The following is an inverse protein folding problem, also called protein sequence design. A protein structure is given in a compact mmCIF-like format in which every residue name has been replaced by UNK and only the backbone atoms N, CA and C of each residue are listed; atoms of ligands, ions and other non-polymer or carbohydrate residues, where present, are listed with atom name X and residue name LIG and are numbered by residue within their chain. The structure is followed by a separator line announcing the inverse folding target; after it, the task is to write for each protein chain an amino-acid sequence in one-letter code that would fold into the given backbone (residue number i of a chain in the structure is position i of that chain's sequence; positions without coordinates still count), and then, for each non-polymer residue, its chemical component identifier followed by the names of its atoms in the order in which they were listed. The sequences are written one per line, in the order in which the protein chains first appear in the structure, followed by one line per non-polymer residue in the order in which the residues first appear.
data_IF_210683349201
#
_entry.id   IF_210683349201
#
_cell.length_a   1.000
_cell.length_b   1.000
_cell.length_c   1.000
_cell.angle_alpha   90.00
_cell.angle_beta   90.00
_cell.angle_gamma   90.00
#
_symmetry.space_group_name_H-M   'P 1'
#
loop_
_entity.id
_entity.type
_entity.pdbx_description
1 polymer ?
#
# COMPACT_ATOMS: atom_id res chain seq x y z
N UNK A 1 8.82 -30.06 -24.27
CA UNK A 1 10.13 -30.08 -25.09
C UNK A 1 9.67 -28.80 -26.12
N UNK A 2 8.38 -28.69 -26.43
CA UNK A 2 7.51 -27.87 -27.12
C UNK A 2 7.98 -26.62 -26.86
N UNK A 3 8.10 -26.10 -26.08
CA UNK A 3 8.59 -24.69 -25.87
C UNK A 3 9.14 -24.36 -26.23
N UNK A 4 10.44 -24.89 -26.22
CA UNK A 4 11.86 -24.76 -26.48
C UNK A 4 12.05 -24.56 -28.29
N UNK A 5 11.41 -25.56 -28.90
CA UNK A 5 11.55 -25.51 -30.29
C UNK A 5 10.87 -24.21 -31.02
N UNK A 6 9.66 -23.48 -30.27
CA UNK A 6 9.12 -22.46 -30.88
C UNK A 6 9.47 -21.16 -30.11
N UNK A 7 10.59 -20.97 -29.46
CA UNK A 7 10.76 -19.71 -28.67
C UNK A 7 9.89 -18.72 -27.98
N UNK A 8 9.12 -19.84 -27.16
CA UNK A 8 7.44 -19.41 -26.70
C UNK A 8 8.05 -19.35 -25.09
N UNK A 9 8.00 -18.25 -24.48
CA UNK A 9 8.18 -18.66 -22.93
C UNK A 9 6.34 -18.40 -22.54
N UNK A 10 6.50 -18.74 -21.14
CA UNK A 10 5.32 -18.51 -20.34
C UNK A 10 5.40 -18.03 -18.97
N UNK A 11 4.15 -16.64 -18.92
CA UNK A 11 4.67 -16.02 -17.94
C UNK A 11 2.95 -16.04 -17.03
N UNK A 12 3.58 -16.18 -15.73
CA UNK A 12 1.98 -16.65 -14.69
C UNK A 12 2.40 -15.16 -13.85
N UNK A 13 1.09 -14.76 -13.74
CA UNK A 13 1.17 -13.47 -13.09
C UNK A 13 -0.59 -13.89 -11.83
N UNK A 14 0.37 -13.61 -10.70
CA UNK A 14 -0.35 -13.82 -9.91
C UNK A 14 -0.51 -12.59 -8.90
N UNK A 15 -2.19 -12.32 -8.52
CA UNK A 15 -2.14 -10.82 -7.36
C UNK A 15 -2.88 -12.23 -5.96
N UNK A 16 -2.46 -11.00 -4.94
CA UNK A 16 -3.00 -11.38 -3.48
C UNK A 16 -2.37 -12.59 -3.19
N UNK A 17 -1.05 -13.06 -3.40
CA UNK A 17 -0.10 -14.35 -3.05
C UNK A 17 -0.40 -14.63 -1.86
N UNK A 18 -0.67 -13.31 -0.99
CA UNK A 18 -0.29 -13.55 0.89
C UNK A 18 -1.45 -14.66 1.40
N UNK A 19 -2.92 -14.67 0.41
CA UNK A 19 -3.90 -15.22 0.94
C UNK A 19 -3.41 -16.83 0.22
N UNK A 20 -2.61 -17.09 -0.25
CA UNK A 20 -2.44 -18.83 -0.52
C UNK A 20 -1.78 -19.01 1.69
N UNK A 21 -2.58 -20.66 1.32
CA UNK A 21 -1.89 -21.08 2.52
C UNK A 21 -0.60 -21.39 2.30
N UNK A 22 -0.30 -22.04 3.73
CA UNK A 22 1.12 -22.40 3.41
C UNK A 22 1.74 -23.82 2.88
N UNK A 23 0.71 -24.94 2.50
CA UNK A 23 0.82 -25.16 1.49
C UNK A 23 0.81 -25.19 0.02
N UNK A 24 -0.09 -24.28 -0.42
CA UNK A 24 -0.38 -23.94 -1.75
C UNK A 24 0.93 -23.34 -2.01
N UNK A 25 1.16 -22.50 -1.43
CA UNK A 25 2.70 -21.35 -1.05
C UNK A 25 3.96 -22.26 -1.73
N UNK A 26 3.86 -23.50 -0.60
CA UNK A 26 4.57 -24.50 -0.81
C UNK A 26 4.65 -25.03 -1.82
N UNK A 27 3.68 -25.50 -2.80
CA UNK A 27 3.40 -26.56 -3.74
C UNK A 27 4.11 -25.36 -4.96
N UNK A 28 3.86 -24.72 -4.82
CA UNK A 28 4.04 -23.23 -5.52
C UNK A 28 5.55 -23.27 -5.92
N UNK A 29 6.09 -22.83 -4.92
CA UNK A 29 7.58 -22.67 -4.67
C UNK A 29 8.47 -24.07 -5.14
N UNK A 30 7.96 -24.98 -4.79
CA UNK A 30 8.37 -26.79 -5.42
C UNK A 30 7.89 -26.71 -6.79
N UNK A 31 7.17 -26.08 -7.48
CA UNK A 31 6.93 -25.96 -8.76
C UNK A 31 7.79 -25.24 -9.16
N UNK A 32 8.17 -24.02 -9.11
CA UNK A 32 9.62 -22.95 -9.79
C UNK A 32 10.43 -23.19 -9.51
N UNK A 33 10.55 -24.19 -8.50
CA UNK A 33 11.90 -24.87 -8.61
C UNK A 33 12.27 -25.97 -9.44
N UNK A 34 10.95 -27.14 -9.75
CA UNK A 34 11.51 -27.83 -10.84
C UNK A 34 11.42 -27.17 -12.21
N UNK A 35 10.63 -26.11 -12.21
CA UNK A 35 11.04 -25.63 -13.82
C UNK A 35 12.21 -24.60 -13.94
N UNK A 36 12.98 -24.29 -12.80
CA UNK A 36 14.11 -23.63 -13.12
C UNK A 36 15.58 -24.81 -13.08
N UNK A 37 15.20 -26.09 -12.48
CA UNK A 37 15.64 -27.23 -12.95
C UNK A 37 16.04 -27.86 -13.88
N UNK A 38 14.66 -27.56 -14.74
CA UNK A 38 14.59 -28.32 -16.15
C UNK A 38 14.81 -26.88 -17.00
N UNK A 39 15.44 -25.86 -16.79
CA UNK A 39 15.65 -24.29 -17.25
C UNK A 39 14.05 -24.55 -18.44
N UNK A 40 12.96 -24.57 -17.93
CA UNK A 40 11.91 -24.25 -18.51
C UNK A 40 11.42 -22.90 -18.66
N UNK A 41 11.18 -22.39 -19.96
CA UNK A 41 11.10 -20.81 -20.09
C UNK A 41 9.89 -20.42 -19.68
N UNK A 42 9.59 -20.94 -18.58
CA UNK A 42 9.04 -19.98 -17.24
C UNK A 42 9.22 -19.20 -16.10
N UNK A 43 8.24 -18.10 -16.64
CA UNK A 43 8.55 -17.10 -15.55
C UNK A 43 7.24 -17.26 -14.56
N UNK A 44 7.16 -16.59 -13.14
CA UNK A 44 6.33 -16.35 -12.77
C UNK A 44 6.44 -14.79 -12.17
N UNK A 45 6.03 -13.78 -12.07
CA UNK A 45 5.35 -13.00 -11.33
C UNK A 45 4.61 -12.70 -10.18
N UNK A 46 4.61 -12.66 -9.15
CA UNK A 46 3.56 -12.46 -7.94
C UNK A 46 3.70 -11.13 -7.22
N UNK A 47 2.60 -10.59 -6.74
CA UNK A 47 2.09 -9.06 -6.02
C UNK A 47 1.82 -9.94 -5.27
N UNK A 48 1.63 -9.29 -3.65
CA UNK A 48 1.30 -9.36 -2.38
C UNK A 48 1.62 -8.17 -1.52
N UNK A 49 1.26 -8.44 -0.04
CA UNK A 49 1.91 -7.64 0.82
C UNK A 49 2.96 -7.94 0.84
N UNK A 50 4.16 -6.90 1.75
CA UNK A 50 5.01 -7.23 2.66
C UNK A 50 5.66 -7.93 3.34
N UNK A 51 4.78 -8.57 3.54
CA UNK A 51 4.39 -9.78 4.73
C UNK A 51 5.19 -11.40 3.30
N UNK A 52 4.94 -11.29 2.29
CA UNK A 52 5.40 -12.20 1.31
C UNK A 52 6.55 -12.74 1.39
N UNK A 53 8.12 -12.38 1.70
CA UNK A 53 9.06 -12.79 1.87
C UNK A 53 8.99 -13.36 2.85
N UNK A 54 8.57 -13.06 4.22
CA UNK A 54 8.63 -14.03 5.76
C UNK A 54 7.67 -15.41 5.29
N UNK A 55 6.08 -15.20 4.74
CA UNK A 55 5.57 -16.28 4.30
C UNK A 55 6.30 -17.35 3.37
N UNK A 56 6.87 -16.99 2.39
CA UNK A 56 7.22 -17.84 1.35
C UNK A 56 8.42 -18.52 2.25
N UNK A 57 9.62 -17.78 3.24
CA UNK A 57 10.39 -18.44 3.74
C UNK A 57 9.93 -19.64 4.67
N UNK A 58 8.78 -19.05 5.45
CA UNK A 58 8.05 -19.98 6.61
C UNK A 58 7.81 -21.36 5.78
N UNK A 59 7.58 -20.98 4.41
CA UNK A 59 6.83 -22.20 3.18
C UNK A 59 8.00 -23.42 3.11
N UNK A 60 9.02 -22.86 2.66
CA UNK A 60 10.39 -23.48 2.34
C UNK A 60 11.82 -22.65 2.41
N UNK A 61 12.69 -22.68 3.04
CA UNK A 61 13.54 -21.89 3.43
C UNK A 61 14.59 -22.20 2.24
N UNK A 62 14.63 -22.23 1.02
CA UNK A 62 15.30 -22.00 -0.30
C UNK A 62 14.52 -20.82 -0.83
N UNK A 63 12.98 -20.89 -0.34
CA UNK A 63 12.60 -19.71 -1.19
C UNK A 63 13.27 -18.11 -1.49
N UNK A 64 14.00 -17.64 -0.66
CA UNK A 64 14.77 -16.34 -1.01
C UNK A 64 15.60 -16.66 -2.10
N UNK A 65 16.26 -17.71 -1.96
CA UNK A 65 17.17 -18.41 -3.05
C UNK A 65 16.82 -18.52 -4.90
N UNK A 66 15.52 -18.42 -4.53
CA UNK A 66 14.09 -18.92 -5.68
C UNK A 66 13.94 -17.61 -6.30
N UNK A 67 13.40 -16.56 -5.73
CA UNK A 67 12.91 -15.51 -5.76
C UNK A 67 13.44 -14.38 -5.70
N UNK A 68 13.16 -12.94 -5.98
CA UNK A 68 13.86 -11.82 -5.98
C UNK A 68 12.34 -11.09 -5.51
N UNK A 69 12.57 -10.22 -4.38
CA UNK A 69 11.21 -10.12 -3.78
C UNK A 69 11.34 -7.99 -3.79
N UNK A 70 11.42 -8.12 -5.35
CA UNK A 70 11.45 -6.21 -4.81
C UNK A 70 10.31 -5.80 -4.09
N UNK A 71 10.78 -4.44 -3.26
CA UNK A 71 9.90 -3.97 -2.68
C UNK A 71 9.08 -2.66 -3.76
N UNK A 72 8.09 -2.66 -3.95
CA UNK A 72 7.02 -1.27 -4.70
C UNK A 72 6.31 -0.39 -3.83
N UNK A 73 7.04 0.64 -3.65
CA UNK A 73 6.91 1.90 -2.75
C UNK A 73 5.88 2.67 -3.43
N UNK A 74 5.27 3.76 -2.93
CA UNK A 74 4.95 4.85 -3.46
C UNK A 74 5.73 5.27 -4.41
N UNK A 75 5.20 6.01 -5.67
CA UNK A 75 5.75 6.34 -6.66
C UNK A 75 6.99 8.38 -6.32
N UNK A 76 7.91 8.31 -6.56
CA UNK A 76 8.22 9.35 -6.23
C UNK A 76 7.56 10.69 -7.15
N UNK A 77 8.31 12.07 -6.58
CA UNK A 77 7.82 13.25 -7.11
C UNK A 77 7.82 13.42 -8.73
N UNK A 78 8.88 12.77 -9.47
CA UNK A 78 9.01 12.98 -10.91
C UNK A 78 7.93 12.09 -11.15
N UNK A 79 7.95 10.83 -10.82
CA UNK A 79 7.08 9.75 -11.67
C UNK A 79 5.52 10.07 -10.99
N UNK A 80 5.23 10.73 -9.81
CA UNK A 80 4.01 11.23 -9.47
C UNK A 80 3.85 12.21 -10.61
N UNK A 81 4.17 13.53 -11.05
CA UNK A 81 4.63 14.27 -12.29
C UNK A 81 3.82 13.71 -13.45
N UNK A 82 4.87 13.05 -13.67
CA UNK A 82 4.87 12.02 -15.29
C UNK A 82 3.53 11.23 -15.47
N UNK A 83 3.00 10.79 -14.21
CA UNK A 83 1.88 10.05 -14.44
C UNK A 83 0.49 11.12 -14.51
N UNK A 84 0.26 12.43 -13.82
CA UNK A 84 -0.83 13.04 -14.19
C UNK A 84 -0.24 13.84 -15.66
N UNK A 85 1.12 14.25 -15.88
CA UNK A 85 1.17 15.23 -16.62
C UNK A 85 0.89 14.65 -18.22
N UNK A 86 1.54 12.95 -18.17
CA UNK A 86 1.61 12.71 -19.41
C UNK A 86 -0.02 12.76 -20.40
N UNK A 87 -0.59 11.52 -19.67
CA UNK A 87 -2.67 10.92 -19.99
C UNK A 87 -3.09 12.63 -20.22
N UNK A 88 -3.07 13.87 -19.42
CA UNK A 88 -3.42 15.52 -19.56
C UNK A 88 -3.47 16.03 -20.92
N UNK A 89 -1.64 15.85 -21.08
CA UNK A 89 -0.97 15.94 -22.64
C UNK A 89 -1.63 15.60 -23.35
N UNK A 90 -1.56 14.27 -23.20
CA UNK A 90 -2.59 13.36 -24.34
C UNK A 90 -3.53 13.91 -25.22
N UNK A 91 -4.68 14.53 -23.71
CA UNK A 91 -5.67 14.96 -24.43
C UNK A 91 -5.86 16.28 -24.59
N UNK A 92 -4.74 17.06 -24.40
CA UNK A 92 -4.77 18.78 -24.84
C UNK A 92 -4.54 19.67 -23.46
N UNK A 93 -4.31 19.16 -22.25
CA UNK A 93 -4.71 19.51 -20.91
C UNK A 93 -3.12 19.78 -20.46
N UNK A 94 -3.08 20.97 -19.75
CA UNK A 94 -1.66 20.81 -19.00
C UNK A 94 -1.81 20.98 -17.39
N UNK A 95 -0.72 20.47 -16.72
CA UNK A 95 -0.96 20.96 -15.07
C UNK A 95 0.50 21.72 -14.69
N UNK A 96 -0.33 22.71 -14.07
CA UNK A 96 1.26 23.68 -13.22
C UNK A 96 1.70 22.94 -12.72
N UNK A 97 3.11 23.21 -12.48
CA UNK A 97 4.13 22.67 -11.70
C UNK A 97 3.34 22.32 -10.27
N UNK A 98 3.15 23.69 -9.47
CA UNK A 98 2.58 23.85 -8.43
C UNK A 98 1.50 22.94 -7.80
N UNK A 99 0.50 22.81 -9.18
CA UNK A 99 -0.28 21.54 -9.01
C UNK A 99 0.18 20.24 -8.85
N UNK A 100 0.96 19.95 -9.62
CA UNK A 100 1.40 18.07 -9.43
C UNK A 100 2.23 18.39 -7.74
N UNK A 101 3.22 19.59 -7.59
CA UNK A 101 3.86 19.44 -6.33
C UNK A 101 2.62 19.12 -5.42
N UNK A 102 1.97 19.92 -5.36
CA UNK A 102 0.74 19.51 -4.30
C UNK A 102 -0.13 18.41 -3.91
N UNK A 103 -0.38 17.67 -5.44
CA UNK A 103 -1.00 16.42 -5.72
C UNK A 103 -0.02 15.33 -5.32
N UNK A 104 1.33 15.86 -5.14
CA UNK A 104 2.44 14.85 -4.42
C UNK A 104 2.33 14.83 -3.29
N UNK A 105 2.00 16.35 -2.54
CA UNK A 105 2.44 16.55 -0.73
C UNK A 105 1.20 15.36 -0.59
N UNK A 106 0.10 15.74 -0.98
CA UNK A 106 -1.22 15.34 -0.52
C UNK A 106 -1.67 13.83 -0.84
N UNK A 107 -0.89 13.21 -1.63
CA UNK A 107 -0.88 11.17 -2.27
C UNK A 107 0.54 10.77 -1.66
N UNK A 108 1.73 11.66 -0.40
CA UNK A 108 2.43 11.00 -0.92
C UNK A 108 3.32 9.96 -2.10
N UNK A 109 2.88 9.88 -3.04
CA UNK A 109 2.91 9.44 -4.15
C UNK A 109 2.26 7.86 -4.32
N UNK A 110 1.19 7.45 -3.41
CA UNK A 110 0.04 6.45 -3.51
C UNK A 110 -0.63 6.47 -4.75
N UNK A 111 -0.49 5.66 -5.26
CA UNK A 111 -1.36 5.66 -7.27
C UNK A 111 -2.27 5.42 -6.54
N UNK A 112 -3.10 5.26 -5.99
CA UNK A 112 -4.58 4.95 -5.95
C UNK A 112 -5.44 6.47 -5.56
N UNK A 113 -4.32 7.53 -4.62
CA UNK A 113 -4.68 8.71 -4.71
C UNK A 113 -4.33 9.36 -5.41
N UNK A 114 -3.44 9.21 -5.75
CA UNK A 114 -3.03 10.28 -7.04
C UNK A 114 -3.95 10.36 -8.13
N UNK A 115 -4.60 8.94 -8.76
CA UNK A 115 -5.74 8.95 -9.65
C UNK A 115 -7.02 9.42 -9.24
N UNK A 116 -7.40 9.45 -7.55
CA UNK A 116 -8.44 9.98 -7.28
C UNK A 116 -8.54 11.60 -7.54
N UNK A 117 -7.20 12.53 -6.82
CA UNK A 117 -6.93 13.99 -7.03
C UNK A 117 -6.95 14.06 -8.85
N UNK A 118 -6.15 13.45 -9.02
CA UNK A 118 -6.24 13.38 -10.89
C UNK A 118 -7.58 13.70 -11.45
N UNK A 119 -8.37 12.44 -10.64
CA UNK A 119 -9.81 12.97 -11.55
C UNK A 119 -10.30 14.11 -11.12
N UNK A 120 -10.37 14.27 -10.42
CA UNK A 120 -11.27 15.29 -9.86
C UNK A 120 -11.25 16.51 -9.70
N UNK A 121 -9.71 16.83 -9.76
CA UNK A 121 -9.05 18.36 -10.46
C UNK A 121 -8.96 17.60 -11.57
N UNK A 122 -8.68 17.12 -12.77
CA UNK A 122 -9.75 17.31 -14.03
C UNK A 122 -11.00 17.60 -14.12
N UNK A 123 -12.33 17.01 -13.59
CA UNK A 123 -13.69 17.32 -13.65
C UNK A 123 -13.88 19.03 -12.71
N UNK A 124 -12.85 19.17 -12.27
CA UNK A 124 -13.34 20.75 -11.25
C UNK A 124 -12.86 22.32 -12.60
N UNK A 125 -11.64 21.57 -13.32
CA UNK A 125 -10.92 22.60 -14.14
C UNK A 125 -12.17 23.04 -15.13
N UNK A 126 -11.87 24.19 -15.11
CA UNK A 126 -13.08 24.64 -16.15
C UNK A 126 -11.70 25.52 -17.60
N UNK A 127 -10.68 25.36 -17.79
CA UNK A 127 -9.39 25.36 -18.59
C UNK A 127 -8.29 24.96 -18.73
N UNK A 128 -7.23 24.53 -18.82
CA UNK A 128 -5.98 24.21 -19.46
C UNK A 128 -5.41 25.83 -18.73
N UNK A 129 -4.55 25.89 -17.88
CA UNK A 129 -3.89 24.40 -17.18
C UNK A 129 -4.55 24.00 -15.82
N UNK A 130 -4.59 22.84 -15.45
CA UNK A 130 -4.94 22.78 -14.03
C UNK A 130 -4.02 23.56 -13.15
N UNK A 131 -4.68 24.12 -12.70
CA UNK A 131 -4.16 25.17 -11.34
C UNK A 131 -3.86 24.41 -10.02
N UNK A 132 -2.89 25.07 -9.22
CA UNK A 132 -3.13 24.76 -7.46
C UNK A 132 -3.80 25.02 -6.73
N UNK A 133 -4.97 25.97 -7.44
CA UNK A 133 -6.18 26.28 -6.81
C UNK A 133 -7.46 25.34 -7.13
N UNK A 134 -7.16 24.76 -8.13
CA UNK A 134 -8.16 23.47 -8.78
C UNK A 134 -7.88 22.45 -8.02
N UNK A 135 -6.87 22.09 -7.40
CA UNK A 135 -6.33 20.51 -6.50
C UNK A 135 -6.49 21.38 -5.49
N UNK A 136 -6.49 22.16 -4.75
CA UNK A 136 -7.09 22.74 -3.29
C UNK A 136 -8.55 22.82 -3.37
N UNK A 137 -8.97 22.93 -4.43
CA UNK A 137 -10.51 22.58 -4.37
C UNK A 137 -11.08 21.07 -4.11
N UNK A 138 -10.33 20.40 -5.35
CA UNK A 138 -10.34 19.19 -5.86
C UNK A 138 -10.35 18.08 -4.03
N UNK A 139 -9.86 18.98 -2.94
CA UNK A 139 -9.16 18.21 -1.96
C UNK A 139 -10.66 18.27 -0.88
N UNK A 140 -11.72 19.05 -0.80
CA UNK A 140 -12.80 19.26 -0.31
C UNK A 140 -13.31 17.88 -0.97
N UNK A 141 -13.67 17.34 -1.82
CA UNK A 141 -14.01 16.22 -2.45
C UNK A 141 -13.46 14.78 -2.21
N UNK A 142 -12.46 14.85 -2.46
CA UNK A 142 -11.62 14.02 -2.54
C UNK A 142 -11.46 13.06 -1.04
N UNK A 143 -11.16 14.05 -0.05
CA UNK A 143 -11.13 13.53 1.51
C UNK A 143 -12.45 12.68 2.05
N UNK A 144 -13.94 12.95 1.94
CA UNK A 144 -14.77 12.54 1.94
C UNK A 144 -15.17 11.17 1.43
N UNK A 145 -14.72 10.86 -0.03
CA UNK A 145 -14.97 10.16 -1.17
C UNK A 145 -14.06 9.05 -0.28
N UNK A 146 -12.43 9.39 -0.16
CA UNK A 146 -11.88 8.46 0.19
C UNK A 146 -12.12 7.69 1.73
N UNK A 147 -12.66 8.72 2.73
CA UNK A 147 -13.11 8.52 3.85
C UNK A 147 -14.06 7.09 3.90
N UNK A 148 -15.72 7.74 2.98
CA UNK A 148 -16.12 6.48 2.92
C UNK A 148 -16.38 5.41 1.96
N UNK A 149 -15.26 5.86 0.75
CA UNK A 149 -15.37 4.52 -0.16
C UNK A 149 -13.83 3.08 0.21
N UNK A 150 -12.78 4.19 0.47
CA UNK A 150 -11.59 3.25 0.52
C UNK A 150 -11.39 2.97 2.05
N UNK A 151 -11.14 4.14 3.02
CA UNK A 151 -11.11 4.12 4.49
C UNK A 151 -11.67 3.37 5.68
N UNK A 152 -13.21 3.66 5.05
CA UNK A 152 -14.45 3.26 6.16
C UNK A 152 -14.14 1.81 5.70
N UNK A 153 -14.12 0.92 4.33
CA UNK A 153 -14.14 -0.40 4.25
C UNK A 153 -13.33 -1.38 5.25
N UNK A 154 -12.35 -0.36 5.27
CA UNK A 154 -10.60 -1.42 6.05
C UNK A 154 -11.52 -0.88 7.81
N UNK A 155 -11.62 -0.36 8.32
CA UNK A 155 -11.95 0.41 9.14
C UNK A 155 -12.78 -0.21 9.71
N UNK A 156 -14.07 -0.63 9.37
CA UNK A 156 -15.41 -1.39 10.01
C UNK A 156 -14.92 -2.93 9.85
N UNK A 157 -13.87 -3.73 9.36
CA UNK A 157 -13.09 -4.66 9.77
C UNK A 157 -12.52 -5.13 11.03
N UNK A 158 -11.88 -4.13 11.40
CA UNK A 158 -11.54 -4.25 12.52
C UNK A 158 -12.01 -4.00 13.50
N UNK A 159 -11.28 -4.76 15.00
CA UNK A 159 -11.98 -5.14 16.32
C UNK A 159 -11.74 -3.19 17.25
N UNK A 160 -12.59 -3.03 18.55
CA UNK A 160 -12.30 -2.14 19.01
C UNK A 160 -10.81 -2.39 19.53
N UNK A 161 -10.42 -3.21 19.75
CA UNK A 161 -8.66 -3.30 20.18
C UNK A 161 -7.92 -2.56 19.38
N UNK A 162 -7.98 -3.21 18.25
CA UNK A 162 -7.41 -3.03 16.95
C UNK A 162 -7.78 -1.53 16.67
N UNK A 163 -9.00 -0.92 16.52
CA UNK A 163 -9.18 0.44 16.46
C UNK A 163 -8.02 1.41 17.21
N UNK A 164 -8.18 0.82 18.63
CA UNK A 164 -7.45 1.82 19.42
C UNK A 164 -5.89 1.86 19.31
N UNK A 165 -5.93 0.50 18.72
CA UNK A 165 -4.06 0.69 18.29
C UNK A 165 -3.86 1.75 17.53
N UNK A 166 -4.66 1.37 16.37
CA UNK A 166 -4.62 2.23 15.18
C UNK A 166 -4.68 3.57 15.50
N UNK A 167 -5.50 4.05 16.31
CA UNK A 167 -5.86 5.51 16.87
C UNK A 167 -4.62 5.86 17.58
N UNK A 168 -3.91 5.28 18.75
CA UNK A 168 -2.93 5.84 18.96
C UNK A 168 -1.45 5.91 18.34
N UNK A 169 -1.11 5.20 17.56
CA UNK A 169 -0.71 5.25 16.25
C UNK A 169 -0.76 6.57 15.51
N UNK A 170 -2.08 7.15 15.37
CA UNK A 170 -2.73 8.52 14.51
C UNK A 170 -2.25 9.08 15.27
N UNK A 171 -2.44 8.99 16.71
CA UNK A 171 -1.90 10.07 17.77
C UNK A 171 -0.26 11.08 17.45
N UNK A 172 0.47 10.07 17.39
CA UNK A 172 1.40 9.94 17.41
C UNK A 172 1.91 11.06 16.53
N UNK A 173 1.09 10.88 15.35
CA UNK A 173 1.81 11.53 13.78
C UNK A 173 1.92 10.71 12.58
N UNK A 174 2.37 11.06 11.71
CA UNK A 174 2.90 10.56 10.52
C UNK A 174 4.27 9.90 10.71
N UNK A 175 4.38 8.62 9.80
CA UNK A 175 5.61 7.91 9.76
C UNK A 175 5.11 6.58 10.41
N UNK A 176 6.87 6.41 11.23
CA UNK A 176 7.01 5.24 11.73
C UNK A 176 7.24 5.26 13.16
N UNK A 177 6.80 4.67 14.40
CA UNK A 177 6.44 4.73 15.67
C UNK A 177 6.69 3.78 16.27
N UNK A 178 7.32 3.38 17.32
CA UNK A 178 7.82 2.40 18.15
C UNK A 178 6.92 1.98 18.89
N UNK A 179 6.70 0.54 19.09
CA UNK A 179 5.73 -0.09 19.81
C UNK A 179 5.35 -0.08 21.34
N UNK A 180 6.84 0.73 21.67
CA UNK A 180 6.81 1.37 22.79
C UNK A 180 6.15 2.49 22.71
N UNK A 181 5.79 3.56 22.13
CA UNK A 181 5.21 4.78 22.42
C UNK A 181 3.97 4.50 21.91
N UNK A 182 3.33 3.43 21.11
CA UNK A 182 1.93 2.84 20.95
C UNK A 182 1.36 2.83 22.12
N UNK A 183 2.04 1.82 23.03
CA UNK A 183 1.72 1.42 24.49
C UNK A 183 1.64 2.09 25.27
N UNK A 184 2.43 3.32 25.75
CA UNK A 184 2.35 4.57 26.31
C UNK A 184 1.30 5.20 25.83
N UNK A 185 1.04 5.41 24.76
CA UNK A 185 0.00 6.08 24.19
C UNK A 185 -1.15 5.09 24.58
N UNK A 186 -1.31 4.85 24.98
CA UNK A 186 -2.34 3.23 24.78
C UNK A 186 -2.57 3.12 26.66
N UNK A 187 -1.58 3.58 27.80
CA UNK A 187 -1.60 3.30 28.91
C UNK A 187 -1.31 1.59 29.10
N UNK A 188 -0.94 0.68 28.64
CA UNK A 188 -0.64 -0.79 28.45
C UNK A 188 0.54 -0.93 28.40
N UNK A 189 0.88 -2.56 28.85
CA UNK A 189 2.64 -2.68 28.86
C UNK A 189 2.55 -3.32 27.20
N UNK A 190 3.54 -3.37 26.78
CA UNK A 190 4.35 -3.39 25.48
C UNK A 190 3.95 -4.81 25.21
N UNK A 191 4.32 -6.11 25.94
CA UNK A 191 4.08 -7.29 25.86
C UNK A 191 2.47 -7.56 25.28
N UNK A 192 1.84 -6.77 25.71
CA UNK A 192 0.17 -6.89 25.82
C UNK A 192 -0.26 -6.71 24.06
N UNK A 193 0.59 -5.72 23.22
CA UNK A 193 -0.11 -5.69 22.13
C UNK A 193 0.28 -6.33 21.11
N UNK A 194 1.56 -7.59 21.64
CA UNK A 194 1.98 -8.62 20.31
C UNK A 194 0.56 -9.21 19.51
N UNK A 195 -0.33 -9.55 19.71
CA UNK A 195 -1.46 -10.54 19.14
C UNK A 195 -1.96 -9.65 18.29
N UNK A 196 -2.46 -8.04 18.95
CA UNK A 196 -2.96 -6.94 18.12
C UNK A 196 -2.20 -6.34 17.10
N UNK A 197 -1.05 -6.37 17.09
CA UNK A 197 -0.26 -5.85 16.21
C UNK A 197 0.00 -7.24 14.84
N UNK A 198 0.19 -8.55 15.16
CA UNK A 198 0.02 -9.22 14.51
C UNK A 198 -1.04 -9.53 13.36
N UNK A 199 -2.22 -9.31 14.06
CA UNK A 199 -3.52 -9.02 13.13
C UNK A 199 -3.74 -7.66 12.45
N UNK A 200 -3.05 -6.78 12.38
CA UNK A 200 -3.13 -5.83 11.87
C UNK A 200 -2.19 -6.19 10.77
N UNK A 201 -0.97 -6.64 11.07
CA UNK A 201 0.05 -6.94 9.83
C UNK A 201 -1.03 -7.92 8.83
N UNK A 202 -1.34 -8.68 9.76
CA UNK A 202 -2.03 -9.81 8.94
C UNK A 202 -3.02 -9.18 7.87
N UNK A 203 -3.39 -8.48 8.40
CA UNK A 203 -4.58 -7.38 7.81
C UNK A 203 -4.08 -6.46 6.25
N UNK A 204 -3.08 -5.90 6.61
CA UNK A 204 -2.26 -5.29 5.54
C UNK A 204 -2.42 -3.54 6.62
N UNK A 205 -3.13 -3.32 7.41
CA UNK A 205 -3.23 -2.18 7.65
C UNK A 205 -2.10 -1.46 8.48
N UNK A 206 -0.90 -2.19 9.29
CA UNK A 206 0.25 -1.36 9.64
C UNK A 206 1.31 -3.04 8.89
N UNK A 207 2.53 -2.10 8.56
CA UNK A 207 3.67 -2.84 8.50
C UNK A 207 5.17 -2.78 9.63
N UNK A 208 6.16 -3.69 9.20
CA UNK A 208 7.58 -3.02 10.13
C UNK A 208 8.40 -2.65 9.09
N UNK A 209 8.32 -1.37 9.22
CA UNK A 209 9.78 -1.07 8.51
C UNK A 209 10.95 -1.26 9.22
N UNK A 210 11.28 -1.21 10.61
CA UNK A 210 12.47 -1.79 10.91
C UNK A 210 11.67 -2.50 12.40
N UNK A 211 12.65 -3.20 12.82
CA UNK A 211 12.66 -4.19 14.38
C UNK A 211 11.92 -3.38 15.29
N UNK A 212 11.07 -3.58 15.87
CA UNK A 212 10.44 -2.96 16.46
C UNK A 212 9.35 -1.67 16.63
N UNK A 213 9.15 -1.18 15.15
CA UNK A 213 8.85 -0.06 14.54
C UNK A 213 7.36 -0.46 14.06
N UNK A 214 6.63 0.20 13.74
CA UNK A 214 5.16 0.40 13.13
C UNK A 214 4.51 1.56 12.26
N UNK A 215 4.52 1.23 11.69
CA UNK A 215 3.87 2.40 9.91
C UNK A 215 2.56 1.84 9.77
N UNK A 216 1.59 2.77 9.06
CA UNK A 216 0.51 2.81 8.84
C UNK A 216 0.89 2.36 7.29
N UNK A 217 -0.11 1.05 6.51
CA UNK A 217 0.45 0.28 5.19
C UNK A 217 0.20 1.52 3.74
N UNK A 218 -1.24 2.94 4.34
CA UNK A 218 -1.90 3.18 3.71
C UNK A 218 -1.20 4.89 3.96
N UNK A 219 -0.92 5.60 3.56
CA UNK A 219 -1.14 7.10 3.94
C UNK A 219 -1.93 7.57 4.15
N UNK A 220 -2.35 8.68 4.72
CA UNK A 220 -3.82 9.30 5.23
C UNK A 220 -4.81 8.72 6.10
N UNK A 221 -4.16 7.04 6.59
CA UNK A 221 -5.13 6.60 7.42
C UNK A 221 -5.16 6.75 8.83
N UNK A 222 -4.10 7.76 8.93
CA UNK A 222 -4.05 8.58 10.18
C UNK A 222 -4.67 9.19 10.73
N UNK A 223 -4.50 10.49 9.68
CA UNK A 223 -5.37 11.46 9.50
C UNK A 223 -7.13 10.98 9.77
N UNK A 224 -7.43 9.98 9.00
CA UNK A 224 -8.85 9.40 8.88
C UNK A 224 -9.21 8.51 10.34
N UNK A 225 -8.28 8.12 11.05
CA UNK A 225 -8.51 7.50 12.18
C UNK A 225 -8.77 8.83 13.34
N UNK A 226 -8.13 9.97 12.81
CA UNK A 226 -8.60 11.48 13.97
C UNK A 226 -10.07 11.71 13.68
N UNK A 227 -9.96 11.59 12.30
CA UNK A 227 -11.54 12.00 11.86
C UNK A 227 -12.62 10.96 12.37
N UNK A 228 -12.33 9.84 12.31
CA UNK A 228 -13.64 8.94 12.87
C UNK A 228 -13.59 8.30 13.99
N UNK A 229 -12.22 8.81 14.57
CA UNK A 229 -12.51 8.51 16.31
C UNK A 229 -11.80 9.55 16.87
N UNK A 230 -12.77 10.69 17.00
CA UNK A 230 -12.07 12.49 17.68
C UNK A 230 -11.99 12.04 18.99
N UNK A 231 -11.27 12.57 19.50
CA UNK A 231 -10.70 12.70 21.41
C UNK A 231 -12.16 13.06 22.03
N UNK A 232 -12.67 12.03 22.37
CA UNK A 232 -13.60 12.23 23.73
C UNK A 232 -13.56 13.44 24.49
N UNK A 233 -14.40 14.17 24.21
CA UNK A 233 -14.66 15.29 25.31
C UNK A 233 -14.84 14.68 26.66
N UNK A 234 -13.91 13.93 27.57
CA UNK A 234 -14.04 13.47 28.96
C UNK A 234 -14.47 14.65 29.79
#
# INVERSE_FOLDING_TARGET
MLFRSRKIAVAILLDEVQYFSQKELGALIMAMHKVQQRQLPLVLLGAGLPILPGLAGESKSYAERLFSFPDIGALSAGDTAKALREPALASGVRFDANALKEVFRLTNGYPYFLQEWGYQAWNLAAASPITLRVVKSATATVIPRLDNNFFRLRFDRLTPSEKNFLRAMAKLGPGAHRTGDIADTLGVKVTSLGPVRAKLIKKGMIYSPAHGDMAFTVPLFDEFMIRAMPAGKH
#
